data_IF_459719377670
#
_entry.id   IF_459719377670
#
_cell.length_a   1.000
_cell.length_b   1.000
_cell.length_c   1.000
_cell.angle_alpha   90.00
_cell.angle_beta   90.00
_cell.angle_gamma   90.00
#
_symmetry.space_group_name_H-M   'P 1'
#
loop_
_entity.id
_entity.type
_entity.pdbx_description
1 polymer ?
#
# COMPACT_ATOMS: atom_id res chain seq x y z
N UNK A 1 -3.65 -9.15 11.25
CA UNK A 1 -3.92 -8.90 9.51
C UNK A 1 -4.11 -10.56 9.45
N UNK A 2 -5.23 -11.12 8.28
CA UNK A 2 -5.53 -12.14 8.21
C UNK A 2 -4.75 -13.14 7.62
N UNK A 3 -3.33 -12.69 6.61
CA UNK A 3 -2.55 -13.63 6.11
C UNK A 3 -1.23 -14.10 7.56
N UNK A 4 -1.82 -13.43 8.37
CA UNK A 4 -0.75 -13.90 9.71
C UNK A 4 -1.76 -14.88 10.60
N UNK A 5 -2.58 -14.37 10.99
CA UNK A 5 -3.83 -15.47 11.56
C UNK A 5 -5.14 -16.21 10.85
N UNK A 6 -4.73 -16.21 9.83
CA UNK A 6 -5.30 -17.23 9.12
C UNK A 6 -4.84 -17.88 7.70
N UNK A 7 -3.67 -18.35 7.70
CA UNK A 7 -2.59 -18.04 6.49
C UNK A 7 -3.03 -18.83 5.63
N UNK A 8 -4.28 -20.09 5.64
CA UNK A 8 -4.72 -21.04 4.50
C UNK A 8 -5.94 -21.01 4.97
N UNK A 9 -6.22 -19.71 5.35
CA UNK A 9 -7.86 -19.02 5.31
C UNK A 9 -8.08 -18.74 3.73
N UNK A 10 -9.45 -18.65 2.94
CA UNK A 10 -9.68 -18.35 1.50
C UNK A 10 -9.04 -17.08 1.59
N UNK A 11 -9.36 -15.99 2.38
CA UNK A 11 -9.04 -14.40 2.05
C UNK A 11 -7.50 -14.36 2.00
N UNK A 12 -6.55 -15.52 2.83
CA UNK A 12 -4.95 -15.27 2.56
C UNK A 12 -4.54 -16.01 1.30
N UNK A 13 -5.30 -16.48 0.74
CA UNK A 13 -5.30 -17.01 -0.83
C UNK A 13 -5.64 -16.07 -1.65
N UNK A 14 -6.90 -15.32 -1.54
CA UNK A 14 -6.89 -13.74 -2.40
C UNK A 14 -5.72 -13.44 -2.38
N UNK A 15 -5.02 -12.73 -1.32
CA UNK A 15 -3.93 -11.93 -1.22
C UNK A 15 -3.03 -12.54 -1.79
N UNK A 16 -2.48 -13.80 -2.03
CA UNK A 16 -1.55 -14.62 -2.54
C UNK A 16 -2.12 -14.90 -4.26
N UNK A 17 -3.49 -14.25 -4.35
CA UNK A 17 -3.41 -14.57 -6.34
C UNK A 17 -3.66 -13.03 -6.39
N UNK A 18 -3.47 -11.88 -5.27
CA UNK A 18 -3.14 -10.41 -5.84
C UNK A 18 -1.81 -10.58 -6.57
N UNK A 19 -1.29 -11.21 -4.64
CA UNK A 19 0.55 -10.60 -5.46
C UNK A 19 0.80 -11.72 -6.67
N UNK A 20 0.28 -12.73 -7.05
CA UNK A 20 0.84 -14.05 -8.15
C UNK A 20 0.52 -12.41 -9.39
N UNK A 21 -0.92 -11.81 -9.82
CA UNK A 21 -1.20 -11.04 -10.30
C UNK A 21 -0.29 -9.69 -10.63
N UNK A 22 0.32 -9.03 -9.44
CA UNK A 22 0.89 -8.12 -9.66
C UNK A 22 2.54 -8.61 -10.03
N UNK A 23 3.07 -9.61 -9.55
CA UNK A 23 4.56 -10.47 -10.26
C UNK A 23 4.23 -10.34 -11.67
N UNK A 24 2.84 -10.60 -12.51
CA UNK A 24 3.22 -11.00 -13.50
C UNK A 24 1.78 -9.75 -14.64
N UNK A 25 1.89 -8.68 -14.11
CA UNK A 25 1.32 -7.74 -14.36
C UNK A 25 2.45 -6.57 -15.73
N UNK A 26 3.38 -6.94 -15.24
CA UNK A 26 4.16 -6.07 -16.17
C UNK A 26 5.87 -7.30 -16.34
N UNK A 27 5.15 -7.65 -17.70
CA UNK A 27 6.55 -8.81 -17.55
C UNK A 27 8.46 -8.88 -18.15
N UNK A 28 8.13 -7.19 -18.11
CA UNK A 28 9.39 -6.82 -18.52
C UNK A 28 10.18 -5.96 -17.81
N UNK A 29 9.19 -5.53 -16.75
CA UNK A 29 9.59 -4.52 -15.92
C UNK A 29 8.83 -4.43 -14.91
N UNK A 30 8.53 -5.34 -13.84
CA UNK A 30 7.88 -5.28 -12.56
C UNK A 30 8.08 -4.08 -11.69
N UNK A 31 6.39 -3.59 -11.42
CA UNK A 31 6.60 -2.41 -10.41
C UNK A 31 7.42 -2.78 -9.04
N UNK A 32 7.96 -1.77 -8.94
CA UNK A 32 8.85 -1.89 -7.45
C UNK A 32 8.10 -1.28 -6.04
N UNK A 33 7.59 0.35 -6.68
CA UNK A 33 6.84 1.36 -5.94
C UNK A 33 5.57 1.21 -6.02
N UNK A 34 4.70 0.96 -5.19
CA UNK A 34 3.37 0.84 -5.75
C UNK A 34 2.56 1.53 -4.76
N UNK A 35 1.97 2.52 -4.76
CA UNK A 35 0.71 3.61 -3.83
C UNK A 35 -0.49 2.80 -3.53
N UNK A 36 -0.90 2.33 -3.15
CA UNK A 36 -2.02 1.59 -2.33
C UNK A 36 -3.54 2.05 -1.88
N UNK A 37 -4.27 3.20 -2.96
CA UNK A 37 -5.09 4.27 -2.41
C UNK A 37 -6.61 4.09 -2.57
N UNK A 38 -7.44 4.81 -2.17
CA UNK A 38 -9.11 4.24 -2.49
C UNK A 38 -10.10 5.55 -2.99
N UNK A 39 -11.17 5.88 -3.17
CA UNK A 39 -11.96 6.64 -3.38
C UNK A 39 -12.43 7.32 -2.33
N UNK A 40 -12.68 6.46 -1.27
CA UNK A 40 -13.29 7.01 0.45
C UNK A 40 -12.73 6.41 0.89
N UNK A 41 -12.87 6.71 2.55
CA UNK A 41 -12.51 6.30 4.08
C UNK A 41 -13.29 5.30 4.04
N UNK A 42 -12.53 4.04 4.84
CA UNK A 42 -12.69 2.80 5.38
C UNK A 42 -12.82 1.92 4.33
N UNK A 43 -12.44 1.63 3.03
CA UNK A 43 -12.57 0.64 1.88
C UNK A 43 -11.51 -0.01 1.85
N UNK A 44 -10.77 -0.32 2.78
CA UNK A 44 -9.69 -1.24 3.42
C UNK A 44 -8.56 -1.18 2.77
N UNK A 45 -7.90 -0.08 2.16
CA UNK A 45 -6.32 0.40 1.55
C UNK A 45 -5.25 -0.47 2.43
N UNK A 46 -5.35 0.40 3.59
CA UNK A 46 -3.99 -0.08 4.81
C UNK A 46 -4.24 -1.41 5.23
N UNK A 47 -5.15 -2.24 5.13
CA UNK A 47 -5.38 -3.59 5.42
C UNK A 47 -4.95 -4.28 4.44
N UNK A 48 -4.99 -4.03 3.57
CA UNK A 48 -4.80 -4.59 1.54
C UNK A 48 -3.43 -4.36 1.94
N UNK A 49 -2.51 -2.92 1.82
CA UNK A 49 -1.23 -2.79 1.90
C UNK A 49 -1.01 -3.64 2.94
N UNK A 50 -1.09 -3.60 4.33
CA UNK A 50 -0.19 -4.57 5.28
C UNK A 50 -0.34 -5.94 4.78
N UNK A 51 -1.35 -6.54 4.28
CA UNK A 51 -1.66 -8.42 3.98
C UNK A 51 -0.92 -8.81 2.89
N UNK A 52 -0.74 -7.81 1.86
CA UNK A 52 -0.15 -8.02 0.73
C UNK A 52 1.20 -7.39 0.35
N UNK A 53 2.13 -6.95 1.21
CA UNK A 53 3.13 -7.06 2.41
C UNK A 53 3.85 -7.88 2.87
N UNK A 54 2.98 -8.83 3.39
CA UNK A 54 3.14 -9.82 4.18
C UNK A 54 3.21 -10.95 2.94
N UNK A 55 2.58 -11.33 2.01
CA UNK A 55 2.26 -12.45 1.21
C UNK A 55 3.49 -12.10 0.31
N UNK A 56 4.11 -11.15 -0.37
CA UNK A 56 5.15 -10.68 -0.61
C UNK A 56 6.20 -11.44 -0.11
N UNK A 57 6.21 -10.90 1.08
CA UNK A 57 7.71 -11.11 2.22
C UNK A 57 7.41 -12.67 2.76
N UNK A 58 6.61 -13.59 2.58
CA UNK A 58 6.16 -14.99 2.02
C UNK A 58 6.93 -15.67 1.43
N UNK A 59 6.69 -15.02 -0.13
CA UNK A 59 7.55 -15.65 -1.05
C UNK A 59 8.86 -14.81 -1.67
N UNK A 60 9.89 -14.58 -0.13
CA UNK A 60 11.19 -14.35 -0.50
C UNK A 60 11.75 -12.81 -1.05
N UNK A 61 10.35 -11.97 -0.95
CA UNK A 61 10.48 -10.50 -1.46
C UNK A 61 11.28 -9.54 -0.60
N UNK A 62 12.16 -9.05 -0.66
CA UNK A 62 12.48 -7.75 0.58
C UNK A 62 11.44 -6.89 0.18
N UNK A 63 10.48 -6.46 1.19
CA UNK A 63 9.31 -6.09 1.41
C UNK A 63 9.44 -4.33 2.08
N UNK A 64 9.39 -3.62 1.90
CA UNK A 64 9.24 -2.43 2.58
C UNK A 64 7.20 -1.59 2.82
N UNK A 65 7.00 -1.95 3.40
CA UNK A 65 5.44 -1.02 4.01
C UNK A 65 5.74 -0.09 4.42
N UNK A 66 5.40 1.20 3.92
CA UNK A 66 4.98 2.57 4.12
C UNK A 66 4.10 3.09 4.38
N UNK A 67 3.59 3.72 5.54
CA UNK A 67 2.75 4.25 6.15
C UNK A 67 2.70 6.31 5.73
N UNK A 68 2.16 6.19 4.70
CA UNK A 68 1.86 7.77 3.51
C UNK A 68 1.01 8.01 4.07
N UNK A 69 -0.18 7.63 4.85
CA UNK A 69 -0.85 8.39 4.98
C UNK A 69 -0.82 9.09 6.36
N UNK A 70 -0.27 10.09 6.34
CA UNK A 70 0.45 11.13 6.90
C UNK A 70 -0.75 11.87 7.94
N UNK A 71 -1.93 11.79 7.47
CA UNK A 71 -3.12 12.33 8.57
C UNK A 71 -4.16 11.25 9.32
N UNK A 72 -4.41 10.16 9.33
CA UNK A 72 -5.02 9.36 9.52
C UNK A 72 -3.83 8.00 9.96
N UNK A 73 -2.86 7.74 10.02
CA UNK A 73 -1.51 6.56 9.84
C UNK A 73 -2.63 5.61 10.94
N UNK A 74 -2.46 4.39 9.98
CA UNK A 74 -3.11 3.14 10.41
C UNK A 74 -2.06 1.87 10.28
N UNK A 75 -1.21 1.81 9.46
CA UNK A 75 -0.25 0.69 9.61
C UNK A 75 0.29 0.11 10.86
N UNK A 76 0.97 0.85 11.64
CA UNK A 76 1.37 0.92 12.81
C UNK A 76 0.22 -0.01 13.90
N UNK A 77 -0.77 0.45 13.78
CA UNK A 77 -2.28 -0.71 14.27
C UNK A 77 -2.28 -1.77 14.11
N UNK A 78 -2.08 -1.69 12.45
CA UNK A 78 -2.16 -3.33 11.76
C UNK A 78 -1.05 -4.14 11.89
N UNK A 79 0.23 -3.80 12.11
CA UNK A 79 1.60 -4.43 12.89
C UNK A 79 1.82 -4.59 14.49
N UNK A 80 0.82 -3.64 15.47
CA UNK A 80 1.21 -3.88 16.81
C UNK A 80 2.36 -2.83 16.87
N UNK A 81 3.01 -2.08 15.85
CA UNK A 81 4.22 -1.62 16.90
C UNK A 81 3.96 0.24 16.86
N UNK A 82 4.58 0.71 17.48
CA UNK A 82 4.77 2.10 17.85
C UNK A 82 4.93 3.24 16.87
N UNK A 83 4.20 4.19 16.52
CA UNK A 83 3.97 5.17 15.83
C UNK A 83 4.91 6.51 16.43
N UNK A 84 6.28 6.07 16.86
CA UNK A 84 6.50 7.39 17.71
C UNK A 84 7.38 8.18 17.14
N UNK A 85 7.66 7.58 16.10
CA UNK A 85 8.77 7.83 14.71
C UNK A 85 8.68 7.25 13.47
N UNK A 86 9.01 8.05 12.33
CA UNK A 86 8.68 7.01 11.53
C UNK A 86 9.02 8.03 9.93
N UNK A 87 8.30 7.72 8.80
CA UNK A 87 8.19 8.72 7.57
C UNK A 87 8.60 10.32 7.45
N UNK A 88 7.33 10.90 8.90
CA UNK A 88 7.95 12.32 9.19
C UNK A 88 9.23 12.50 9.22
N UNK A 89 9.91 11.94 10.36
CA UNK A 89 10.92 12.21 10.63
C UNK A 89 12.11 12.15 9.75
N UNK A 90 11.96 10.95 8.77
CA UNK A 90 13.25 10.99 7.60
C UNK A 90 12.94 12.18 6.94
N UNK A 91 11.60 12.37 6.55
CA UNK A 91 11.20 13.32 5.46
C UNK A 91 11.69 14.80 6.18
N UNK A 92 11.44 15.06 7.44
CA UNK A 92 12.33 16.50 8.00
C UNK A 92 13.45 16.80 8.29
N UNK A 93 14.15 15.14 8.18
CA UNK A 93 15.40 15.03 8.06
C UNK A 93 16.31 14.88 9.85
N UNK A 94 15.71 14.47 10.47
CA UNK A 94 15.87 13.72 11.55
C UNK A 94 15.90 12.71 11.81
N UNK A 95 15.91 11.86 10.95
CA UNK A 95 16.41 10.16 11.17
C UNK A 95 16.57 9.83 9.66
N UNK A 96 16.78 8.81 9.23
CA UNK A 96 17.48 8.07 7.99
C UNK A 96 16.34 6.72 7.79
N UNK A 97 16.12 6.39 6.70
CA UNK A 97 15.35 5.67 6.61
C UNK A 97 14.90 4.20 7.27
N UNK A 98 16.53 3.72 7.26
CA UNK A 98 17.16 2.25 8.24
C UNK A 98 16.67 3.00 9.43
N UNK A 99 17.03 3.61 10.42
CA UNK A 99 16.62 3.83 11.58
C UNK A 99 15.05 4.24 12.18
N UNK A 100 14.35 4.04 11.06
CA UNK A 100 12.88 4.19 11.17
C UNK A 100 11.96 2.85 10.65
N UNK A 101 13.09 2.29 9.62
CA UNK A 101 12.44 0.74 9.14
C UNK A 101 12.62 -0.37 10.29
N UNK A 102 11.07 -0.59 10.57
CA UNK A 102 11.00 -1.61 11.55
C UNK A 102 11.03 -3.53 11.50
N UNK A 103 11.91 -4.27 12.09
CA UNK A 103 11.71 -5.62 11.74
C UNK A 103 10.09 -6.10 11.92
N UNK A 104 9.19 -6.49 11.95
CA UNK A 104 8.34 -7.49 12.04
C UNK A 104 8.31 -8.97 11.95
N UNK A 105 7.51 -9.43 12.77
CA UNK A 105 7.16 -10.80 13.01
C UNK A 105 7.59 -11.46 11.83
N UNK A 106 7.82 -11.31 10.36
CA UNK A 106 7.72 -11.81 9.40
C UNK A 106 8.85 -11.35 8.21
N UNK A 107 9.66 -12.53 8.21
CA UNK A 107 10.79 -12.45 7.87
C UNK A 107 10.72 -11.99 6.27
N UNK A 108 11.78 -10.89 5.43
CA UNK A 108 11.87 -10.11 4.51
C UNK A 108 11.05 -8.61 4.53
N UNK A 109 10.37 -8.50 5.39
CA UNK A 109 8.93 -7.35 6.08
C UNK A 109 9.97 -6.33 6.85
N UNK A 110 10.26 -5.78 6.16
CA UNK A 110 10.15 -4.04 6.96
C UNK A 110 8.89 -3.12 6.80
N UNK A 111 8.61 -2.38 8.26
CA UNK A 111 7.87 -1.64 7.91
C UNK A 111 8.25 0.19 8.69
N UNK A 112 7.72 1.22 7.76
CA UNK A 112 7.86 2.44 8.07
C UNK A 112 6.57 2.95 8.56
N UNK A 113 6.74 3.39 9.89
CA UNK A 113 5.25 3.78 10.49
C UNK A 113 5.32 5.22 9.70
N UNK A 114 3.56 6.29 9.85
CA UNK A 114 4.29 7.77 9.75
C UNK A 114 4.88 8.51 10.77
N UNK A 115 5.21 7.92 11.78
CA UNK A 115 5.45 8.78 12.70
C UNK A 115 4.54 10.07 13.07
N UNK A 116 5.18 10.86 13.49
CA UNK A 116 3.94 12.28 14.45
C UNK A 116 3.25 12.95 13.20
N UNK A 117 1.91 13.13 13.62
CA UNK A 117 1.33 14.37 12.28
C UNK A 117 1.91 15.38 11.96
N UNK A 118 2.19 15.58 11.09
CA UNK A 118 2.74 17.20 10.55
C UNK A 118 1.87 18.31 10.16
N UNK A 119 2.30 19.48 10.19
CA UNK A 119 1.33 20.70 9.86
C UNK A 119 1.18 20.67 8.43
N UNK A 120 2.11 19.83 7.58
CA UNK A 120 1.91 19.89 6.12
C UNK A 120 2.20 18.57 5.15
N UNK A 121 1.20 17.80 5.62
CA UNK A 121 1.34 16.53 4.96
C UNK A 121 2.11 16.41 3.57
N UNK A 122 0.88 17.00 2.65
CA UNK A 122 1.27 17.35 0.85
C UNK A 122 2.33 17.36 0.62
N UNK A 123 3.17 18.52 1.01
CA UNK A 123 4.16 18.88 0.79
C UNK A 123 5.35 17.88 1.21
N UNK A 124 5.57 17.55 2.34
CA UNK A 124 6.49 16.17 2.49
C UNK A 124 6.62 15.81 1.33
N UNK A 125 5.55 14.78 1.29
CA UNK A 125 5.70 13.81 0.58
C UNK A 125 5.60 14.21 -1.07
N UNK A 126 5.16 15.77 -1.68
CA UNK A 126 5.82 16.46 -2.74
C UNK A 126 7.53 16.51 -2.35
N UNK A 127 8.01 16.63 -1.92
CA UNK A 127 9.14 17.00 -1.84
C UNK A 127 10.64 16.34 -2.60
N UNK A 128 11.77 16.67 -3.33
CA UNK A 128 12.59 16.12 -3.38
C UNK A 128 12.97 15.29 -2.78
N UNK A 129 13.07 15.22 -1.28
CA UNK A 129 13.98 14.16 -0.11
C UNK A 129 13.02 13.40 -0.35
N UNK A 130 11.52 12.99 -0.44
CA UNK A 130 10.59 11.84 -0.88
C UNK A 130 11.42 11.09 -1.95
N UNK A 131 11.46 11.72 -3.11
CA UNK A 131 11.46 11.25 -4.32
C UNK A 131 12.79 10.47 -4.35
N UNK A 132 14.07 10.87 -3.71
CA UNK A 132 15.22 10.55 -3.38
C UNK A 132 15.38 9.31 -2.59
N UNK A 133 14.64 9.59 -1.16
CA UNK A 133 14.03 8.17 -0.35
C UNK A 133 13.80 7.14 -1.42
N UNK A 134 12.69 7.65 -2.40
CA UNK A 134 11.96 6.13 -2.86
C UNK A 134 13.28 5.65 -3.92
N UNK A 135 13.66 6.54 -4.09
CA UNK A 135 15.15 5.73 -5.59
C UNK A 135 16.30 4.86 -4.13
N UNK A 136 16.45 5.32 -3.31
CA UNK A 136 17.01 4.85 -2.26
C UNK A 136 16.67 3.56 -1.62
N UNK A 137 15.41 3.77 -1.63
CA UNK A 137 15.03 2.19 -0.76
C UNK A 137 14.28 1.39 -1.84
N UNK A 138 14.51 1.81 -3.20
CA UNK A 138 14.44 0.77 -4.64
C UNK A 138 15.82 -0.06 -5.01
N UNK A 139 17.00 0.47 -4.49
CA UNK A 139 18.21 -0.69 -4.31
C UNK A 139 18.15 -1.41 -3.10
N UNK A 140 17.54 -1.51 -2.10
CA UNK A 140 17.32 -2.49 -0.87
C UNK A 140 16.79 -3.54 -1.24
N UNK A 141 15.37 -3.13 -1.59
CA UNK A 141 13.74 -3.57 -1.62
C UNK A 141 13.29 -4.13 -2.77
N UNK A 142 12.85 -5.44 -3.13
CA UNK A 142 12.10 -5.63 -4.17
C UNK A 142 10.58 -4.62 -4.37
N UNK A 143 10.18 -4.76 -3.10
CA UNK A 143 8.86 -4.00 -3.45
C UNK A 143 8.57 -3.35 -2.28
N UNK A 144 8.34 -2.17 -2.66
CA UNK A 144 7.67 -0.70 -1.73
C UNK A 144 6.36 -0.50 -1.78
N UNK A 145 5.57 -1.12 -0.83
CA UNK A 145 3.81 -0.45 -0.47
C UNK A 145 4.19 0.81 -0.06
N UNK A 146 3.04 1.49 -0.58
CA UNK A 146 2.79 2.93 0.37
C UNK A 146 1.21 2.96 0.26
N UNK A 147 1.29 3.05 1.89
CA UNK A 147 -0.29 3.25 2.23
C UNK A 147 -0.81 4.80 2.17
N UNK A 148 -1.50 4.97 1.36
CA UNK A 148 -1.99 6.42 1.17
C UNK A 148 -3.33 7.19 1.52
N UNK A 149 -3.56 8.13 2.08
CA UNK A 149 -5.03 8.48 2.05
C UNK A 149 -5.77 8.44 1.26
N UNK A 150 -6.88 8.15 1.06
CA UNK A 150 -8.12 8.60 -0.09
C UNK A 150 -7.95 9.47 -1.27
N UNK A 151 -8.24 9.38 -2.42
CA UNK A 151 -8.27 10.18 -3.46
C UNK A 151 -8.57 11.41 -3.58
N UNK A 152 -10.61 11.16 -3.17
CA UNK A 152 -11.19 12.16 -2.84
C UNK A 152 -11.57 13.28 -2.00
N UNK A 153 -10.22 12.94 -0.72
CA UNK A 153 -9.96 13.54 0.31
C UNK A 153 -8.95 14.57 0.23
N UNK A 154 -7.79 14.56 -0.36
CA UNK A 154 -6.63 14.75 -0.41
C UNK A 154 -5.74 15.00 -1.47
N UNK A 155 -4.56 15.18 -1.96
CA UNK A 155 -4.08 15.13 -3.05
C UNK A 155 -2.73 14.40 -2.90
N UNK A 156 -2.91 14.03 -1.46
CA UNK A 156 -1.88 12.82 -0.95
C UNK A 156 -0.93 12.28 -2.22
N UNK A 157 -2.56 11.30 -2.41
CA UNK A 157 -2.24 9.99 -3.01
C UNK A 157 -1.94 10.19 -4.63
N UNK A 158 -2.48 11.30 -5.17
CA UNK A 158 -2.03 11.69 -6.39
C UNK A 158 -1.14 12.06 -6.54
N UNK A 159 -0.07 12.94 -5.68
CA UNK A 159 1.12 13.39 -5.43
C UNK A 159 1.83 12.00 -5.79
N UNK A 160 1.89 11.05 -4.83
CA UNK A 160 2.65 9.88 -4.81
C UNK A 160 2.16 9.04 -5.96
N UNK A 161 1.28 8.97 -6.38
CA UNK A 161 0.31 8.25 -7.44
C UNK A 161 1.33 8.85 -8.86
N UNK A 162 1.84 9.71 -9.25
CA UNK A 162 2.94 10.23 -10.16
C UNK A 162 4.34 10.04 -9.98
N UNK A 163 4.91 9.52 -8.82
CA UNK A 163 6.49 9.09 -8.33
C UNK A 163 6.40 7.86 -8.69
N UNK A 164 5.55 7.01 -8.27
CA UNK A 164 5.66 5.07 -8.07
C UNK A 164 5.47 4.67 -9.78
N UNK A 165 5.75 3.36 -9.46
CA UNK A 165 5.80 2.83 -10.77
C UNK A 165 4.26 2.02 -11.10
N UNK A 166 3.35 2.23 -9.95
CA UNK A 166 2.21 1.71 -10.24
C UNK A 166 1.36 2.13 -8.80
N UNK A 167 -0.18 1.84 -9.49
CA UNK A 167 -0.52 2.43 -8.49
C UNK A 167 -2.46 1.44 -7.99
N UNK A 168 -2.64 0.61 -6.89
CA UNK A 168 -3.65 -0.09 -7.06
C UNK A 168 -4.62 0.76 -6.19
N UNK A 169 -6.08 0.55 -7.14
CA UNK A 169 -6.95 0.97 -6.44
C UNK A 169 -8.20 -0.27 -5.29
N UNK A 170 -8.20 0.47 -4.26
CA UNK A 170 -8.61 -0.85 -3.40
C UNK A 170 -10.22 0.18 -3.16
N UNK A 171 -11.42 -0.86 -3.16
CA UNK A 171 -12.93 -0.23 -3.03
C UNK A 171 -13.80 -1.12 -2.54
N UNK A 172 -14.70 -0.98 -1.70
CA UNK A 172 -15.27 -1.72 -0.70
C UNK A 172 -16.84 -2.21 -1.75
N UNK A 173 -16.85 -3.03 -2.25
CA UNK A 173 -18.37 -4.10 -3.14
C UNK A 173 -19.39 -3.62 -2.86
N UNK A 174 -19.52 -3.24 -1.48
CA UNK A 174 -21.12 -3.04 -0.60
C UNK A 174 -20.93 -1.53 -0.64
N UNK A 175 -20.52 -0.98 -0.80
CA UNK A 175 -20.79 0.61 -0.26
C UNK A 175 -20.11 1.36 -1.27
N UNK A 176 -19.32 0.99 -2.14
CA UNK A 176 -18.49 2.26 -3.31
C UNK A 176 -19.61 2.15 -4.46
N UNK A 177 -19.46 3.77 -4.57
CA UNK A 177 -20.53 3.36 -6.03
C UNK A 177 -19.23 3.31 -7.18
N UNK A 178 -20.28 3.20 -7.90
CA UNK A 178 -19.10 2.73 -9.74
C UNK A 178 -18.78 3.97 -10.19
N UNK A 179 -19.37 5.50 -9.69
CA UNK A 179 -19.28 6.79 -10.10
C UNK A 179 -17.80 7.38 -9.61
N UNK A 180 -17.88 6.82 -7.85
CA UNK A 180 -16.69 7.43 -7.16
C UNK A 180 -15.25 6.29 -7.82
N UNK A 181 -15.40 5.04 -8.40
CA UNK A 181 -14.16 4.62 -8.49
C UNK A 181 -13.79 4.93 -10.19
N UNK A 182 -14.62 5.47 -11.16
CA UNK A 182 -14.74 6.16 -12.32
C UNK A 182 -14.10 7.07 -11.99
N UNK A 183 -14.18 7.95 -11.22
CA UNK A 183 -13.82 8.98 -11.29
C UNK A 183 -12.41 9.67 -10.13
N UNK A 184 -12.00 8.66 -9.35
CA UNK A 184 -11.00 8.29 -8.81
C UNK A 184 -9.79 7.92 -9.84
N UNK A 185 -10.02 6.97 -10.54
CA UNK A 185 -9.19 6.61 -11.83
C UNK A 185 -8.82 7.73 -12.63
N UNK A 186 -9.68 8.61 -13.12
CA UNK A 186 -9.80 9.63 -14.10
C UNK A 186 -9.00 10.24 -13.35
N UNK A 187 -8.62 10.35 -11.77
CA UNK A 187 -8.02 11.94 -11.07
C UNK A 187 -6.24 11.24 -10.60
N UNK A 188 -6.23 10.12 -10.74
CA UNK A 188 -5.27 9.27 -11.02
C UNK A 188 -4.74 9.04 -12.32
N UNK A 189 -5.33 9.16 -13.51
CA UNK A 189 -4.65 8.91 -15.00
C UNK A 189 -4.39 10.83 -15.24
N UNK A 190 -4.91 11.66 -14.66
CA UNK A 190 -4.69 12.85 -15.32
C UNK A 190 -3.25 13.43 -14.33
N UNK A 191 -2.40 12.48 -12.90
CA UNK A 191 -1.57 12.87 -13.14
C UNK A 191 -0.38 12.16 -13.56
N UNK A 192 -0.13 11.28 -14.21
CA UNK A 192 0.19 10.43 -15.03
C UNK A 192 0.06 8.95 -14.14
N UNK A 193 -0.76 8.90 -13.36
CA UNK A 193 -0.51 7.75 -12.81
C UNK A 193 -0.54 6.58 -13.36
N UNK A 194 0.08 5.21 -13.43
CA UNK A 194 0.09 4.27 -14.06
C UNK A 194 -1.01 3.22 -13.32
N UNK A 195 -2.30 2.85 -13.30
CA UNK A 195 -3.36 2.50 -12.82
C UNK A 195 -3.19 0.91 -13.08
N UNK A 196 -2.62 0.29 -12.17
CA UNK A 196 -2.43 -1.79 -12.35
C UNK A 196 -3.76 -2.52 -12.78
N UNK A 197 -4.73 -1.61 -11.71
CA UNK A 197 -5.69 -2.65 -11.04
C UNK A 197 -6.69 -2.44 -10.51
N UNK A 198 -7.50 -2.90 -10.20
CA UNK A 198 -8.41 -2.72 -8.56
C UNK A 198 -8.41 -4.04 -7.69
N UNK A 199 -8.58 -3.70 -6.83
CA UNK A 199 -8.78 -4.64 -5.57
C UNK A 199 -9.82 -4.72 -4.60
N UNK A 200 -11.05 -5.02 -5.00
CA UNK A 200 -12.80 -5.70 -4.50
C UNK A 200 -12.45 -5.89 -3.07
N UNK A 201 -12.99 -5.40 -2.37
CA UNK A 201 -12.87 -5.92 -0.70
C UNK A 201 -14.54 -6.18 -0.29
N UNK A 202 -14.40 -6.60 0.92
CA UNK A 202 -15.80 -7.29 1.47
C UNK A 202 -17.05 -7.53 0.10
N UNK A 203 -16.39 -8.60 -0.57
CA UNK A 203 -17.19 -9.38 -1.34
C UNK A 203 -18.22 -10.69 -1.20
N UNK A 204 -19.22 -10.38 -1.17
CA UNK A 204 -20.10 -11.25 -0.44
C UNK A 204 -19.89 -12.70 -1.02
N UNK A 205 -18.61 -13.69 -0.59
CA UNK A 205 -18.93 -14.91 -0.92
C UNK A 205 -20.23 -15.61 -1.16
N UNK A 206 -20.87 -15.92 -2.04
CA UNK A 206 -21.79 -17.21 -2.35
C UNK A 206 -21.60 -18.04 -1.89
N UNK A 207 -22.21 -19.10 -1.34
CA UNK A 207 -21.68 -20.59 -0.93
C UNK A 207 -21.41 -21.28 -2.41
N UNK A 208 -20.97 -21.22 -3.58
CA UNK A 208 -20.59 -21.51 -4.88
C UNK A 208 -19.92 -20.82 -5.86
N UNK A 209 -18.67 -20.34 -5.16
CA UNK A 209 -17.34 -20.29 -5.69
C UNK A 209 -15.95 -21.38 -5.17
N UNK A 210 -16.18 -22.47 -4.23
CA UNK A 210 -15.22 -23.51 -3.89
C UNK A 210 -15.23 -24.46 -5.42
N UNK A 211 -14.46 -24.40 -6.09
CA UNK A 211 -13.60 -25.20 -7.09
C UNK A 211 -14.49 -26.45 -6.67
N UNK A 212 -15.27 -27.11 -7.13
CA UNK A 212 -15.44 -28.31 -7.45
C UNK A 212 -15.13 -28.71 -8.77
N UNK A 213 -13.96 -29.27 -8.81
CA UNK A 213 -13.16 -29.96 -10.07
C UNK A 213 -11.50 -29.95 -9.87
N UNK A 214 -11.13 -30.25 -9.61
CA UNK A 214 -9.80 -31.53 -10.24
C UNK A 214 -9.53 -32.86 -9.52
#
# INVERSE_FOLDING_TARGET
LTTLSDPNGGTSEDYRTLRTSLLYSLVDAPPKAIVITSPGPGEGKSTTCANLGVVLAQAGKRTLVVDCDLRKPKVHQLFGIRNMEGMVNVLVGELSLEQVARDVAVPELKVVTSGPIPPNPTELLGSRRFSELLDHARQDFDYLLLDTPPVERVSDANILAGQVDGTLLVFNARNTRKAAVRHTVHSLQSVGANVLGTVMNSVKTGKSYYYSGY
#
